data_IF_753372451378
#
_entry.id   IF_753372451378
#
_cell.length_a   1.000
_cell.length_b   1.000
_cell.length_c   1.000
_cell.angle_alpha   90.00
_cell.angle_beta   90.00
_cell.angle_gamma   90.00
#
_symmetry.space_group_name_H-M   'P 1'
#
loop_
_entity.id
_entity.type
_entity.pdbx_description
1 polymer ?
#
# COMPACT_ATOMS: atom_id res chain seq x y z
N UNK A 1 6.30 3.57 -26.09
CA UNK A 1 7.34 2.92 -25.65
C UNK A 1 6.30 1.84 -25.50
N UNK A 2 5.37 1.65 -25.48
CA UNK A 2 4.37 0.23 -25.37
C UNK A 2 4.35 -0.25 -24.26
N UNK A 3 4.46 0.25 -22.91
CA UNK A 3 5.00 -0.13 -21.74
C UNK A 3 3.69 0.38 -20.58
N UNK A 4 3.24 -0.19 -19.69
CA UNK A 4 2.07 0.38 -18.80
C UNK A 4 2.89 0.36 -17.26
N UNK A 5 2.55 2.19 -16.74
CA UNK A 5 2.78 2.61 -15.47
C UNK A 5 1.47 2.42 -14.82
N UNK A 6 1.95 2.04 -13.73
CA UNK A 6 0.73 2.06 -12.75
C UNK A 6 1.06 1.84 -11.22
N UNK A 7 0.49 2.10 -10.49
CA UNK A 7 0.52 1.94 -8.91
C UNK A 7 -0.77 1.42 -7.93
N UNK A 8 -0.41 1.70 -6.76
CA UNK A 8 -1.30 0.67 -5.87
C UNK A 8 -0.88 1.16 -4.52
N UNK A 9 -1.68 1.20 -3.55
CA UNK A 9 -1.77 1.37 -1.63
C UNK A 9 -2.13 0.52 -0.79
N UNK A 10 -1.21 0.04 -0.38
CA UNK A 10 -1.97 -1.07 0.72
C UNK A 10 -2.07 -0.34 1.98
N UNK A 11 -2.01 -1.07 2.95
CA UNK A 11 -1.77 -0.81 4.62
C UNK A 11 -0.56 -0.52 5.33
N UNK A 12 0.53 -1.21 4.16
CA UNK A 12 1.65 -0.86 4.41
C UNK A 12 3.01 -0.65 3.46
N UNK A 13 2.32 -0.35 2.72
CA UNK A 13 3.21 0.07 1.59
C UNK A 13 2.29 0.49 0.15
N UNK A 14 3.25 1.66 -0.47
CA UNK A 14 2.92 2.55 -1.56
C UNK A 14 3.77 1.32 -3.02
N UNK A 15 3.45 1.12 -4.21
CA UNK A 15 4.19 0.55 -5.05
C UNK A 15 4.13 1.54 -6.68
N UNK A 16 4.65 1.92 -6.91
CA UNK A 16 4.90 2.36 -8.27
C UNK A 16 5.46 1.29 -9.05
N UNK A 17 4.79 0.71 -10.52
CA UNK A 17 5.97 0.16 -10.93
C UNK A 17 5.69 0.13 -12.40
N UNK A 18 6.47 -0.07 -13.44
CA UNK A 18 6.38 0.19 -14.45
C UNK A 18 6.24 -1.60 -15.18
N UNK A 19 5.83 -1.81 -16.52
CA UNK A 19 6.17 -3.03 -17.05
C UNK A 19 6.32 -2.86 -18.78
N UNK A 20 7.50 -2.66 -19.23
CA UNK A 20 7.88 -2.13 -20.49
C UNK A 20 9.06 -3.62 -21.10
N UNK A 21 9.55 -3.70 -22.11
CA UNK A 21 9.92 -4.58 -22.91
C UNK A 21 11.63 -3.88 -22.54
N UNK A 22 12.60 -5.44 -22.38
CA UNK A 22 13.99 -5.09 -21.89
C UNK A 22 14.85 -3.85 -22.54
N UNK A 23 14.65 -3.10 -23.51
CA UNK A 23 15.42 -2.24 -24.56
C UNK A 23 14.72 -0.89 -24.09
N UNK A 24 13.54 -1.16 -23.21
CA UNK A 24 13.12 0.20 -22.22
C UNK A 24 13.10 0.25 -20.77
N UNK A 25 13.97 -0.31 -19.91
CA UNK A 25 14.10 -0.40 -18.63
C UNK A 25 14.71 0.66 -18.46
N UNK A 26 15.88 1.01 -18.96
CA UNK A 26 16.58 2.26 -18.14
C UNK A 26 15.57 3.88 -18.18
N UNK A 27 14.68 3.57 -19.33
CA UNK A 27 13.63 4.70 -19.70
C UNK A 27 12.74 4.60 -18.61
N UNK A 28 12.26 3.36 -18.01
CA UNK A 28 11.19 3.00 -17.15
C UNK A 28 11.60 3.57 -15.45
N UNK A 29 13.11 3.62 -15.64
CA UNK A 29 13.61 3.81 -14.29
C UNK A 29 13.47 5.85 -14.23
N UNK A 30 14.16 6.01 -15.17
CA UNK A 30 14.15 7.36 -15.25
C UNK A 30 12.43 8.04 -15.04
N UNK A 31 11.67 7.49 -16.01
CA UNK A 31 10.30 8.09 -15.52
C UNK A 31 9.57 7.77 -14.10
N UNK A 32 10.12 6.29 -13.56
CA UNK A 32 9.35 6.21 -12.18
C UNK A 32 10.48 7.63 -11.31
N UNK A 33 11.45 7.42 -11.30
CA UNK A 33 12.38 8.41 -10.53
C UNK A 33 11.90 10.07 -10.64
N UNK A 34 11.35 9.83 -11.51
CA UNK A 34 10.88 11.52 -12.31
C UNK A 34 9.19 12.01 -11.24
N UNK A 35 8.61 11.23 -11.52
CA UNK A 35 7.48 11.24 -10.90
C UNK A 35 7.56 10.97 -9.33
N UNK A 36 8.40 10.22 -8.82
CA UNK A 36 8.30 10.03 -7.45
C UNK A 36 9.61 11.33 -6.98
N UNK A 37 9.94 12.13 -7.59
CA UNK A 37 11.11 13.16 -6.93
C UNK A 37 10.79 14.66 -7.19
N UNK A 38 9.88 14.84 -8.64
CA UNK A 38 9.95 15.89 -9.46
C UNK A 38 8.09 16.07 -9.44
N UNK A 39 7.41 15.35 -8.95
CA UNK A 39 5.51 15.59 -8.93
C UNK A 39 5.45 17.16 -8.70
N UNK A 40 4.81 17.59 -9.64
CA UNK A 40 4.39 19.25 -9.87
C UNK A 40 3.16 19.53 -8.62
N UNK A 41 2.67 18.67 -7.84
CA UNK A 41 1.30 18.93 -7.27
C UNK A 41 1.05 20.18 -7.39
N UNK A 42 0.36 20.00 -8.57
CA UNK A 42 -0.74 20.67 -9.46
C UNK A 42 -2.22 21.31 -8.76
N UNK A 43 -2.32 22.09 -8.06
CA UNK A 43 -3.83 22.27 -7.60
C UNK A 43 -4.91 21.80 -7.99
N UNK A 44 -5.25 22.39 -9.22
CA UNK A 44 -6.23 21.57 -10.17
C UNK A 44 -6.81 20.01 -10.01
N UNK A 45 -5.16 19.77 -10.32
CA UNK A 45 -4.94 17.87 -10.40
C UNK A 45 -5.48 17.24 -9.08
N UNK A 46 -4.98 18.04 -7.53
CA UNK A 46 -5.47 17.54 -6.98
C UNK A 46 -7.28 17.36 -6.22
N UNK A 47 -7.73 18.64 -6.85
CA UNK A 47 -9.08 18.75 -7.11
C UNK A 47 -9.60 17.88 -7.86
N UNK A 48 -9.57 17.41 -8.83
CA UNK A 48 -9.90 16.51 -9.73
C UNK A 48 -9.99 14.99 -8.86
N UNK A 49 -7.93 15.04 -8.74
CA UNK A 49 -8.54 13.52 -7.86
C UNK A 49 -8.63 13.44 -6.81
N UNK A 50 -9.58 14.76 -5.32
CA UNK A 50 -10.34 14.63 -4.78
C UNK A 50 -11.67 13.88 -4.99
N UNK A 51 -12.32 14.47 -6.01
CA UNK A 51 -13.56 13.85 -6.51
C UNK A 51 -13.25 12.21 -7.09
N UNK A 52 -12.24 11.94 -7.29
CA UNK A 52 -11.98 10.64 -7.92
C UNK A 52 -12.07 9.80 -6.87
N UNK A 53 -11.47 10.23 -5.76
CA UNK A 53 -11.23 9.34 -3.89
C UNK A 53 -12.37 9.62 -3.80
N UNK A 54 -12.97 10.21 -3.54
CA UNK A 54 -14.11 9.99 -2.80
C UNK A 54 -15.68 9.34 -3.31
N UNK A 55 -15.07 9.35 -5.00
CA UNK A 55 -16.03 8.28 -5.57
C UNK A 55 -15.72 6.91 -5.57
N UNK A 56 -14.37 6.45 -5.83
CA UNK A 56 -13.82 5.56 -4.98
C UNK A 56 -14.17 4.74 -3.57
N UNK A 57 -14.05 5.72 -2.95
CA UNK A 57 -14.90 4.94 -1.28
C UNK A 57 -16.25 4.80 -1.36
N UNK A 58 -17.20 5.39 -2.38
CA UNK A 58 -18.13 5.08 -2.52
C UNK A 58 -18.52 3.35 -3.16
N UNK A 59 -17.69 3.39 -4.00
CA UNK A 59 -17.70 2.03 -4.74
C UNK A 59 -16.98 0.89 -3.51
N UNK A 60 -15.88 1.35 -2.57
CA UNK A 60 -15.71 0.09 -2.02
C UNK A 60 -16.48 0.29 -0.85
N UNK A 61 -17.51 1.38 -0.26
CA UNK A 61 -18.76 1.10 0.58
C UNK A 61 -19.73 -0.13 -0.28
N UNK A 62 -20.10 0.34 -1.14
CA UNK A 62 -20.77 -1.06 -2.23
C UNK A 62 -20.07 -2.31 -2.09
N UNK A 63 -19.07 -2.18 -1.87
CA UNK A 63 -18.24 -4.07 -1.89
C UNK A 63 -18.36 -4.57 -0.36
N UNK A 64 -19.69 -5.90 0.00
CA UNK A 64 -19.27 -5.92 1.24
C UNK A 64 -17.96 -6.62 2.31
N UNK A 65 -17.36 -7.52 0.73
CA UNK A 65 -16.00 -7.77 0.98
C UNK A 65 -15.04 -6.96 1.73
N UNK A 66 -15.06 -5.95 0.99
CA UNK A 66 -13.87 -5.08 1.33
C UNK A 66 -14.35 -4.17 2.46
N UNK A 67 -15.04 -4.15 2.87
CA UNK A 67 -16.15 -3.21 3.84
C UNK A 67 -15.76 -4.26 5.31
N UNK A 68 -15.67 -5.71 5.24
CA UNK A 68 -16.20 -6.54 6.49
C UNK A 68 -14.18 -6.83 6.70
N UNK A 69 -13.95 -6.38 5.35
CA UNK A 69 -12.21 -6.88 5.35
C UNK A 69 -11.42 -4.94 6.65
N UNK A 70 -11.97 -4.07 5.87
CA UNK A 70 -11.91 -2.86 6.64
C UNK A 70 -12.29 -3.14 8.55
N UNK A 71 -13.46 -3.58 8.92
CA UNK A 71 -14.07 -3.59 9.63
C UNK A 71 -12.80 -4.43 10.75
N UNK A 72 -12.43 -5.94 9.86
CA UNK A 72 -12.08 -6.52 10.64
C UNK A 72 -10.34 -6.10 10.95
N UNK A 73 -9.62 -5.40 9.92
CA UNK A 73 -8.75 -4.51 10.68
C UNK A 73 -8.90 -3.43 11.57
N UNK A 74 -9.61 -2.44 11.69
CA UNK A 74 -10.01 -1.45 12.68
C UNK A 74 -10.29 -2.25 14.00
N UNK A 75 -11.16 -3.39 13.93
CA UNK A 75 -11.40 -4.22 15.47
C UNK A 75 -9.89 -5.12 15.89
N UNK A 76 -9.30 -5.90 14.90
CA UNK A 76 -8.22 -6.78 14.94
C UNK A 76 -6.70 -5.74 15.37
N UNK A 77 -6.84 -4.33 15.08
CA UNK A 77 -5.63 -3.44 15.53
C UNK A 77 -5.52 -2.15 15.85
N UNK A 78 -7.06 -1.89 16.80
CA UNK A 78 -7.17 -0.84 17.53
C UNK A 78 -6.23 0.11 17.93
N UNK A 79 -6.22 1.57 17.61
CA UNK A 79 -4.92 2.40 17.59
C UNK A 79 -3.69 2.47 17.60
N UNK A 80 -3.63 1.67 16.27
CA UNK A 80 -2.65 1.00 15.31
C UNK A 80 -2.79 1.90 14.64
N UNK A 81 -1.69 2.33 13.00
CA UNK A 81 -1.89 2.73 12.22
C UNK A 81 -2.40 1.30 10.61
N UNK A 82 -2.52 -0.02 11.30
CA UNK A 82 -2.74 -0.71 10.32
C UNK A 82 -4.31 -1.15 10.45
N UNK A 83 -4.67 -0.50 11.62
CA UNK A 83 -6.44 -0.63 11.52
C UNK A 83 -7.09 0.48 10.98
N UNK A 84 -6.52 1.49 10.14
CA UNK A 84 -6.53 2.65 9.46
C UNK A 84 -6.98 2.23 8.04
N UNK A 85 -8.26 2.06 7.52
CA UNK A 85 -8.46 1.93 6.47
C UNK A 85 -7.33 2.98 4.66
N UNK A 86 -7.24 2.41 4.15
CA UNK A 86 -6.58 2.68 2.92
C UNK A 86 -6.99 4.14 2.11
N UNK A 87 -7.94 4.58 2.36
CA UNK A 87 -8.19 5.86 1.72
C UNK A 87 -8.59 6.95 2.40
N UNK A 88 -8.43 6.35 3.71
CA UNK A 88 -8.75 7.02 5.15
C UNK A 88 -10.14 7.76 5.28
N UNK A 89 -11.01 8.76 6.26
CA UNK A 89 -11.95 9.45 6.23
C UNK A 89 -11.99 10.34 5.37
N UNK A 90 -13.22 10.44 5.00
CA UNK A 90 -13.98 11.24 3.63
C UNK A 90 -13.38 12.84 4.09
N UNK A 91 -13.47 13.33 5.16
CA UNK A 91 -12.89 14.65 5.91
C UNK A 91 -12.11 15.15 5.24
N UNK A 92 -10.65 13.70 5.79
CA UNK A 92 -9.43 14.35 5.45
C UNK A 92 -9.19 14.40 3.78
N UNK A 93 -9.97 13.61 2.91
CA UNK A 93 -9.79 13.79 1.94
C UNK A 93 -10.27 15.14 1.32
N UNK A 94 -11.51 15.41 1.73
CA UNK A 94 -11.75 16.83 1.74
C UNK A 94 -10.90 17.59 1.91
N UNK A 95 -10.20 17.73 3.59
CA UNK A 95 -8.84 18.85 3.99
C UNK A 95 -7.95 19.20 3.37
N UNK A 96 -7.41 17.81 2.22
CA UNK A 96 -5.71 17.30 2.43
C UNK A 96 -5.48 18.74 1.32
N UNK A 97 -4.34 19.26 1.31
CA UNK A 97 -3.64 20.71 0.30
C UNK A 97 -2.79 20.07 -0.15
N UNK A 98 -2.08 20.77 -1.18
CA UNK A 98 -0.90 20.90 -1.87
C UNK A 98 0.37 20.48 -0.19
N UNK A 99 -0.10 21.38 0.52
CA UNK A 99 1.45 21.60 1.26
C UNK A 99 1.27 20.53 2.13
N UNK A 100 0.26 19.80 2.51
CA UNK A 100 0.11 18.17 3.09
C UNK A 100 0.81 17.63 2.25
N UNK A 101 0.66 17.14 1.17
CA UNK A 101 1.27 16.46 -0.02
C UNK A 101 2.95 16.97 0.37
N UNK A 102 3.06 17.60 -0.31
CA UNK A 102 4.35 17.90 -0.24
C UNK A 102 5.13 17.78 1.40
N UNK A 103 4.79 18.24 2.43
CA UNK A 103 5.37 17.87 3.92
C UNK A 103 5.23 16.06 3.97
N UNK A 104 4.22 15.47 3.34
CA UNK A 104 4.00 13.89 3.43
C UNK A 104 4.87 13.51 2.56
N UNK A 105 5.52 13.77 1.44
CA UNK A 105 6.94 13.39 0.46
C UNK A 105 8.01 13.37 1.31
N UNK A 106 8.24 14.86 1.57
CA UNK A 106 9.13 15.13 1.89
C UNK A 106 9.82 14.50 3.27
N UNK A 107 8.45 14.04 4.02
CA UNK A 107 8.73 13.45 5.23
C UNK A 107 8.98 11.61 4.80
N UNK A 108 8.50 11.03 3.95
CA UNK A 108 8.13 9.50 4.06
C UNK A 108 8.59 9.26 2.75
N UNK A 109 9.41 9.97 1.58
CA UNK A 109 10.34 9.58 0.74
C UNK A 109 11.32 9.52 0.47
N UNK A 110 12.09 8.65 1.62
CA UNK A 110 13.31 9.07 1.97
C UNK A 110 13.99 7.58 1.35
N UNK A 111 15.53 7.36 0.94
CA UNK A 111 16.31 6.58 0.75
C UNK A 111 16.12 4.98 1.60
N UNK A 112 16.04 5.34 2.97
CA UNK A 112 15.92 4.41 4.15
C UNK A 112 14.52 3.71 3.83
N UNK A 113 13.47 4.27 3.39
CA UNK A 113 11.85 3.73 3.07
C UNK A 113 11.89 3.27 1.48
N UNK A 114 12.95 3.58 0.49
CA UNK A 114 12.40 3.30 -0.77
C UNK A 114 13.31 1.35 -1.18
N UNK A 115 12.61 1.12 -2.19
CA UNK A 115 13.34 -0.75 -2.52
C UNK A 115 12.77 0.04 -4.00
N UNK A 116 14.20 -0.10 -4.39
CA UNK A 116 14.04 -0.30 -6.39
C UNK A 116 13.82 -2.32 -6.47
N UNK A 117 12.87 -2.60 -7.38
CA UNK A 117 12.79 -4.05 -7.38
C UNK A 117 12.92 -3.95 -9.05
N UNK A 118 13.51 -4.84 -9.95
CA UNK A 118 13.25 -5.61 -11.34
C UNK A 118 13.11 -7.07 -10.98
N UNK A 119 12.58 -7.64 -12.02
CA UNK A 119 12.04 -9.00 -12.59
C UNK A 119 12.27 -9.20 -13.87
N UNK A 120 12.53 -9.65 -14.49
CA UNK A 120 12.81 -10.22 -15.95
C UNK A 120 14.01 -9.84 -16.54
N UNK A 121 14.01 -10.01 -17.81
CA UNK A 121 15.26 -9.41 -18.80
C UNK A 121 15.88 -8.38 -18.82
N UNK A 122 16.49 -8.35 -17.14
CA UNK A 122 16.97 -7.06 -16.77
C UNK A 122 18.48 -7.54 -16.16
N UNK A 123 19.46 -6.81 -16.42
CA UNK A 123 21.07 -7.00 -15.94
C UNK A 123 21.05 -6.30 -14.64
N UNK A 124 21.25 -6.75 -13.22
CA UNK A 124 21.29 -6.50 -11.99
C UNK A 124 22.28 -4.81 -12.29
N UNK A 125 23.41 -5.38 -12.66
CA UNK A 125 24.81 -4.32 -12.38
C UNK A 125 24.36 -2.79 -12.74
N UNK A 126 23.67 -3.29 -14.24
CA UNK A 126 23.61 -1.82 -14.84
C UNK A 126 22.39 -1.34 -14.39
N UNK A 127 21.12 -2.39 -13.66
CA UNK A 127 19.99 -1.39 -13.01
C UNK A 127 20.33 -0.58 -11.89
N UNK A 128 21.22 -1.21 -10.69
CA UNK A 128 21.34 -0.72 -10.15
C UNK A 128 22.20 0.56 -10.28
N UNK A 129 23.58 0.76 -11.31
CA UNK A 129 23.86 1.75 -11.63
C UNK A 129 22.80 2.96 -12.41
N UNK A 130 21.93 2.40 -13.27
CA UNK A 130 20.46 3.55 -13.97
C UNK A 130 19.58 3.97 -12.02
N UNK A 131 19.56 2.85 -11.59
CA UNK A 131 18.36 3.25 -10.10
C UNK A 131 19.95 4.02 -9.49
N UNK A 132 20.82 4.67 -9.35
CA UNK A 132 21.67 5.05 -8.04
C UNK A 132 21.79 6.62 -8.96
N UNK A 133 22.06 6.31 -10.11
CA UNK A 133 21.97 7.95 -11.42
C UNK A 133 20.57 8.60 -11.00
N UNK A 134 19.73 8.09 -11.03
CA UNK A 134 18.15 8.37 -11.12
C UNK A 134 17.51 8.74 -9.99
N UNK A 135 17.92 7.68 -9.00
CA UNK A 135 17.68 8.62 -7.52
C UNK A 135 18.95 8.86 -6.71
N UNK A 136 19.19 10.01 -7.12
CA UNK A 136 20.48 10.62 -6.15
C UNK A 136 20.14 11.56 -5.71
N UNK A 137 18.88 12.04 -5.82
CA UNK A 137 18.55 13.30 -5.60
C UNK A 137 17.70 13.01 -4.04
N UNK A 138 16.93 11.72 -3.82
CA UNK A 138 16.24 11.01 -2.50
C UNK A 138 17.02 11.00 -1.70
N UNK A 139 16.44 12.05 -0.61
CA UNK A 139 17.57 12.39 0.80
C UNK A 139 17.17 10.69 1.90
N UNK A 140 18.48 10.45 1.28
CA UNK A 140 19.54 9.43 2.38
C UNK A 140 19.14 9.35 3.97
N UNK A 141 18.91 10.39 4.57
CA UNK A 141 18.45 10.92 5.73
C UNK A 141 16.79 10.77 6.42
N UNK A 142 16.86 10.07 7.13
CA UNK A 142 15.50 9.37 7.69
C UNK A 142 15.50 8.25 8.15
N UNK A 143 14.14 8.10 9.41
CA UNK A 143 14.06 6.85 10.28
C UNK A 143 13.80 5.61 8.64
N UNK A 144 14.04 4.59 8.82
CA UNK A 144 13.77 3.38 8.39
C UNK A 144 12.83 2.62 8.64
N UNK A 145 11.68 2.23 7.58
CA UNK A 145 10.87 1.30 7.65
C UNK A 145 10.73 0.25 9.29
N UNK A 146 11.93 0.08 9.16
CA UNK A 146 12.29 -1.04 10.17
C UNK A 146 12.03 -0.57 12.12
N UNK A 147 12.45 0.86 12.15
CA UNK A 147 12.59 1.68 13.04
C UNK A 147 11.40 2.13 13.49
N UNK A 148 10.70 2.10 12.73
CA UNK A 148 9.45 2.86 12.67
C UNK A 148 8.40 1.39 12.85
N UNK A 149 8.50 0.39 12.54
CA UNK A 149 7.70 -0.35 12.89
C UNK A 149 7.83 -1.30 14.30
N UNK A 150 9.14 -1.06 14.72
CA UNK A 150 9.79 -0.88 16.49
C UNK A 150 9.29 -0.17 17.06
N UNK A 151 9.21 1.14 16.95
CA UNK A 151 8.82 2.59 17.39
C UNK A 151 7.55 2.26 17.75
N UNK A 152 6.70 1.17 17.04
CA UNK A 152 5.24 1.70 16.98
C UNK A 152 4.71 0.00 16.30
N UNK A 153 4.92 -1.00 17.34
CA UNK A 153 4.37 -1.91 16.60
C UNK A 153 2.57 -2.32 16.39
N UNK A 154 2.43 -3.31 15.50
CA UNK A 154 1.00 -3.31 15.49
C UNK A 154 0.67 -4.32 16.56
N UNK A 155 -0.37 -4.22 17.90
CA UNK A 155 -1.18 -5.19 18.52
C UNK A 155 -2.14 -5.40 18.10
N UNK A 156 -2.24 -6.47 18.13
CA UNK A 156 -3.33 -7.13 17.58
C UNK A 156 -4.50 -7.66 19.03
N UNK A 157 -5.50 -7.02 18.86
CA UNK A 157 -6.73 -6.85 19.94
C UNK A 157 -7.98 -8.16 19.40
N UNK A 158 -8.38 -8.73 20.59
CA UNK A 158 -9.66 -9.34 20.23
C UNK A 158 -10.55 -8.88 20.25
N UNK A 159 -11.62 -8.73 19.38
CA UNK A 159 -12.66 -7.73 19.55
C UNK A 159 -13.81 -8.65 18.36
N UNK A 160 -15.53 -8.26 18.97
CA UNK A 160 -16.73 -8.75 17.83
C UNK A 160 -16.76 -7.05 17.44
N UNK A 161 -17.40 -7.26 16.41
CA UNK A 161 -18.13 -5.97 15.90
C UNK A 161 -19.11 -7.01 14.80
N UNK A 162 -20.06 -6.73 15.01
CA UNK A 162 -21.36 -7.30 14.53
C UNK A 162 -22.29 -5.94 13.49
N UNK A 163 -22.94 -5.72 12.13
CA UNK A 163 -23.31 -4.98 11.63
C UNK A 163 -24.34 -5.43 11.21
N UNK A 164 -25.76 -5.37 11.61
CA UNK A 164 -26.95 -5.68 10.88
C UNK A 164 -27.61 -4.67 9.87
N UNK A 165 -27.43 -5.62 8.80
CA UNK A 165 -28.59 -4.75 7.45
C UNK A 165 -29.98 -5.73 6.69
N UNK A 166 -30.63 -5.29 7.58
CA UNK A 166 -31.48 -6.07 7.32
C UNK A 166 -31.84 -6.35 5.85
N UNK A 167 -31.48 -5.51 4.63
CA UNK A 167 -32.05 -5.38 3.24
C UNK A 167 -30.62 -6.24 2.77
N UNK A 168 -29.42 -6.87 3.52
CA UNK A 168 -28.81 -7.55 3.31
C UNK A 168 -29.10 -8.87 3.46
N UNK A 169 -28.87 -9.58 1.59
CA UNK A 169 -29.25 -11.13 1.44
C UNK A 169 -28.10 -12.46 2.13
N UNK A 170 -27.08 -11.67 2.12
CA UNK A 170 -26.00 -12.74 2.62
C UNK A 170 -25.22 -12.21 3.85
N UNK A 171 -24.63 -13.12 4.40
CA UNK A 171 -24.05 -13.05 5.88
C UNK A 171 -22.13 -12.91 4.99
N UNK A 172 -21.85 -11.57 5.60
CA UNK A 172 -20.33 -11.53 5.37
C UNK A 172 -19.45 -12.14 6.60
N UNK A 173 -18.60 -12.82 6.86
CA UNK A 173 -18.10 -13.04 7.66
C UNK A 173 -16.33 -13.03 7.97
N UNK A 174 -16.11 -12.14 8.88
CA UNK A 174 -14.54 -12.72 8.72
C UNK A 174 -13.96 -12.90 10.49
N UNK A 175 -13.08 -13.99 10.43
CA UNK A 175 -12.54 -14.62 11.53
C UNK A 175 -10.84 -14.39 11.43
N UNK A 176 -10.37 -13.56 12.45
CA UNK A 176 -9.05 -13.39 12.35
C UNK A 176 -8.14 -13.67 13.46
N UNK A 177 -7.38 -14.59 13.40
CA UNK A 177 -6.19 -15.09 14.37
C UNK A 177 -4.99 -14.48 14.44
N UNK A 178 -4.51 -14.29 15.42
CA UNK A 178 -2.91 -13.86 15.42
C UNK A 178 -1.41 -14.85 14.43
N UNK A 179 -1.26 -14.19 13.41
CA UNK A 179 -0.48 -15.50 12.65
C UNK A 179 1.05 -15.10 12.71
N UNK A 180 1.26 -15.20 11.84
CA UNK A 180 2.74 -15.00 11.82
C UNK A 180 2.96 -13.95 10.30
N UNK A 181 4.31 -13.40 10.89
CA UNK A 181 4.84 -12.27 9.78
C UNK A 181 5.20 -13.56 8.36
N UNK A 182 5.55 -12.30 7.47
CA UNK A 182 6.30 -12.85 6.27
C UNK A 182 7.87 -13.14 5.99
N UNK A 183 8.17 -12.60 7.21
CA UNK A 183 9.74 -12.71 7.64
C UNK A 183 10.27 -13.96 9.04
N UNK A 184 8.46 -14.27 9.15
CA UNK A 184 8.67 -15.55 10.35
C UNK A 184 8.75 -16.84 10.03
N UNK A 185 9.52 -17.82 10.43
CA UNK A 185 9.86 -19.13 10.18
C UNK A 185 8.27 -19.85 9.87
N UNK A 186 7.36 -19.46 10.51
CA UNK A 186 6.16 -20.33 10.52
C UNK A 186 5.32 -19.37 9.63
N UNK A 187 6.04 -18.87 8.50
CA UNK A 187 5.03 -18.21 7.66
C UNK A 187 4.54 -19.66 6.52
N UNK A 188 5.27 -20.03 5.75
CA UNK A 188 5.23 -21.29 5.01
C UNK A 188 4.71 -22.18 5.93
N UNK A 189 4.64 -22.99 7.42
CA UNK A 189 4.14 -23.95 7.59
C UNK A 189 2.31 -23.41 7.69
N UNK A 190 2.41 -21.96 8.24
CA UNK A 190 0.71 -21.71 8.36
C UNK A 190 -0.03 -22.00 6.70
N UNK A 191 1.28 -21.08 5.51
CA UNK A 191 0.25 -21.38 4.37
C UNK A 191 0.31 -22.43 3.46
N UNK A 192 0.95 -23.56 3.83
CA UNK A 192 0.61 -25.24 3.80
C UNK A 192 -0.52 -25.65 4.34
N UNK A 193 -0.94 -25.59 5.53
CA UNK A 193 -2.11 -25.38 6.43
C UNK A 193 -3.21 -24.45 5.97
N UNK A 194 -3.09 -23.39 5.27
CA UNK A 194 -4.22 -22.87 4.66
C UNK A 194 -4.86 -23.96 3.42
N UNK A 195 -3.61 -23.85 2.74
CA UNK A 195 -4.05 -25.32 1.54
C UNK A 195 -4.81 -26.39 1.97
N UNK A 196 -4.27 -26.78 3.09
CA UNK A 196 -4.81 -28.00 3.17
C UNK A 196 -6.22 -28.10 4.03
N UNK A 197 -6.57 -27.12 4.28
CA UNK A 197 -8.19 -26.59 4.99
C UNK A 197 -8.46 -26.60 3.92
N UNK A 198 -8.48 -25.69 3.07
CA UNK A 198 -9.49 -25.54 1.32
C UNK A 198 -9.82 -26.86 0.66
N UNK A 199 -9.17 -27.81 1.01
CA UNK A 199 -9.50 -29.38 0.40
C UNK A 199 -10.24 -29.81 1.20
N UNK A 200 -10.98 -29.48 2.52
CA UNK A 200 -11.76 -30.30 3.35
C UNK A 200 -12.88 -29.55 3.00
N UNK A 201 -13.80 -29.56 1.94
CA UNK A 201 -15.14 -29.11 1.44
C UNK A 201 -15.60 -30.15 2.79
N UNK A 202 -16.79 -29.65 3.83
CA UNK A 202 -17.78 -30.52 3.93
C UNK A 202 -19.04 -30.22 3.15
#
# INVERSE_FOLDING_TARGET
MGGHLNAYTSREQTCYYAKVGAANVPQAVDILSDILQNSNLDERAIERERDVILREMQEVEGMPEEVVFDHLHATAFQHSPLGRTILGPAANVRSITRAHLADYIATNYTAARMVVAAAGAVDHDALVKAAEKAFAKVPSAGTSAAELVRAAPATFTGSDVRIRDPDMDKLHLAIAFQGASWTDADSVPLMVMQVGRAVLRF
#
